data_IF_846414909342
#
_entry.id   IF_846414909342
#
_cell.length_a   1.000
_cell.length_b   1.000
_cell.length_c   1.000
_cell.angle_alpha   90.00
_cell.angle_beta   90.00
_cell.angle_gamma   90.00
#
_symmetry.space_group_name_H-M   'P 1'
#
loop_
_entity.id
_entity.type
_entity.pdbx_description
1 polymer ?
#
# COMPACT_ATOMS: atom_id res chain seq x y z
N UNK A 1 -22.29 -9.72 -18.91
CA UNK A 1 -20.66 -9.97 -17.72
C UNK A 1 -20.95 -8.40 -17.65
N UNK A 2 -21.11 -8.14 -16.36
CA UNK A 2 -21.10 -7.15 -15.13
C UNK A 2 -19.57 -6.54 -14.79
N UNK A 3 -18.80 -5.82 -15.77
CA UNK A 3 -17.81 -5.58 -15.69
C UNK A 3 -17.54 -4.75 -14.03
N UNK A 4 -17.33 -5.26 -13.18
CA UNK A 4 -17.17 -5.13 -12.20
C UNK A 4 -15.45 -3.80 -12.18
N UNK A 5 -15.44 -2.80 -13.09
CA UNK A 5 -14.44 -2.18 -12.88
C UNK A 5 -14.69 -1.28 -11.45
N UNK A 6 -13.96 -1.97 -10.13
CA UNK A 6 -14.30 -0.52 -9.43
C UNK A 6 -13.01 0.56 -9.72
N UNK A 7 -13.87 1.42 -9.90
CA UNK A 7 -13.84 2.63 -10.38
C UNK A 7 -13.66 4.04 -9.60
N UNK A 8 -13.17 3.51 -8.70
CA UNK A 8 -12.91 4.34 -7.61
C UNK A 8 -11.64 5.03 -7.86
N UNK A 9 -11.18 6.14 -8.09
CA UNK A 9 -10.25 6.69 -8.18
C UNK A 9 -9.25 6.87 -7.12
N UNK A 10 -7.83 6.52 -7.53
CA UNK A 10 -6.92 6.24 -6.31
C UNK A 10 -6.68 6.90 -5.39
N UNK A 11 -6.56 6.77 -3.87
CA UNK A 11 -6.73 7.82 -2.80
C UNK A 11 -5.88 8.44 -2.93
N UNK A 12 -5.87 9.91 -2.63
CA UNK A 12 -4.86 11.16 -3.13
C UNK A 12 -4.69 11.85 -1.95
N UNK A 13 -5.55 11.83 -0.82
CA UNK A 13 -5.35 12.28 0.42
C UNK A 13 -5.45 11.00 1.73
N UNK A 14 -4.98 12.05 2.59
CA UNK A 14 -4.93 11.04 3.85
C UNK A 14 -6.29 10.49 4.44
N UNK A 15 -7.44 11.39 4.04
CA UNK A 15 -8.84 11.53 4.30
C UNK A 15 -9.48 9.90 3.34
N UNK A 16 -8.75 9.79 2.22
CA UNK A 16 -9.39 8.86 1.72
C UNK A 16 -8.55 7.15 1.75
N UNK A 17 -7.15 7.58 2.58
CA UNK A 17 -7.08 5.89 3.55
C UNK A 17 -7.71 6.06 4.65
N UNK A 18 -7.42 7.25 5.50
CA UNK A 18 -8.76 7.08 6.63
C UNK A 18 -9.96 6.22 6.06
N UNK A 19 -10.55 6.47 5.42
CA UNK A 19 -12.03 6.28 4.58
C UNK A 19 -11.81 4.40 4.48
N UNK A 20 -10.69 4.00 3.84
CA UNK A 20 -10.19 2.81 3.51
C UNK A 20 -9.91 1.66 4.60
N UNK A 21 -9.55 2.62 5.77
CA UNK A 21 -8.68 1.62 6.22
C UNK A 21 -9.78 0.98 7.55
N UNK A 22 -10.90 2.21 7.46
CA UNK A 22 -12.37 2.21 8.51
C UNK A 22 -13.12 1.25 7.83
N UNK A 23 -13.38 0.93 6.35
CA UNK A 23 -13.85 -0.25 5.80
C UNK A 23 -12.84 -1.56 6.31
N UNK A 24 -11.76 -1.82 6.12
CA UNK A 24 -11.04 -2.65 6.56
C UNK A 24 -10.79 -3.07 7.95
N UNK A 25 -10.82 -1.86 8.92
CA UNK A 25 -11.68 -2.67 10.08
C UNK A 25 -12.79 -2.73 10.57
N UNK A 26 -13.85 -2.98 9.92
CA UNK A 26 -15.03 -3.39 10.36
C UNK A 26 -14.77 -4.63 8.98
N UNK A 27 -14.73 -5.36 8.04
CA UNK A 27 -14.85 -6.34 7.70
C UNK A 27 -13.65 -7.41 7.75
N UNK A 28 -12.19 -7.12 8.48
CA UNK A 28 -11.69 -7.67 9.50
C UNK A 28 -11.92 -7.70 11.02
N UNK A 29 -12.62 -7.17 11.60
CA UNK A 29 -13.09 -7.11 12.57
C UNK A 29 -11.79 -6.80 13.72
N UNK A 30 -10.76 -5.79 13.28
CA UNK A 30 -9.38 -5.53 13.70
C UNK A 30 -10.01 -5.44 15.06
N UNK A 31 -8.86 -5.49 16.06
CA UNK A 31 -8.42 -5.15 17.07
C UNK A 31 -8.88 -3.73 17.64
N UNK A 32 -9.81 -2.89 18.74
CA UNK A 32 -9.66 -1.61 19.10
C UNK A 32 -8.62 -0.81 19.31
N UNK A 33 -7.24 -1.67 19.66
CA UNK A 33 -5.37 -1.67 20.12
C UNK A 33 -5.19 -1.25 18.30
N UNK A 34 -5.42 -2.04 17.89
CA UNK A 34 -4.49 -2.37 16.60
C UNK A 34 -4.97 -0.94 16.20
N UNK A 35 -6.26 -0.85 15.67
CA UNK A 35 -6.95 0.66 15.36
C UNK A 35 -6.38 1.52 15.47
N UNK A 36 -5.96 1.73 17.17
CA UNK A 36 -5.85 3.29 18.08
C UNK A 36 -4.62 3.31 17.35
N UNK A 37 -3.30 2.47 17.64
CA UNK A 37 -2.15 2.54 17.33
C UNK A 37 -1.79 2.95 15.35
N UNK A 38 -2.33 2.14 14.48
CA UNK A 38 -2.33 2.35 13.18
C UNK A 38 -3.31 3.54 12.72
N UNK A 39 -4.30 4.59 13.24
CA UNK A 39 -4.65 5.81 13.63
C UNK A 39 -3.59 6.63 13.71
N UNK A 40 -2.47 6.37 14.56
CA UNK A 40 -1.46 6.74 14.93
C UNK A 40 -0.16 7.21 14.23
N UNK A 41 -0.12 6.02 12.90
CA UNK A 41 0.81 5.74 11.44
C UNK A 41 1.84 4.85 12.23
N UNK A 42 1.35 3.83 13.38
CA UNK A 42 1.93 2.86 13.75
C UNK A 42 1.71 1.49 13.09
N UNK A 43 2.54 0.95 12.33
CA UNK A 43 2.00 -0.16 11.76
C UNK A 43 2.93 -1.40 12.14
N UNK A 44 2.91 -2.23 13.37
CA UNK A 44 3.47 -3.11 13.97
C UNK A 44 3.44 -4.28 13.30
N UNK A 45 4.78 -5.30 13.18
CA UNK A 45 4.76 -6.41 12.76
C UNK A 45 3.63 -7.26 13.20
N UNK A 46 2.67 -7.23 12.84
CA UNK A 46 2.11 -8.44 13.85
C UNK A 46 0.53 -8.83 13.20
N UNK A 47 -0.15 -10.03 12.83
CA UNK A 47 -1.28 -10.64 11.76
C UNK A 47 -1.92 -10.00 11.96
N UNK A 48 -2.36 -8.91 12.40
CA UNK A 48 -3.76 -7.97 12.76
C UNK A 48 -3.30 -6.97 11.77
N UNK A 49 -2.36 -6.20 12.14
CA UNK A 49 -1.59 -4.77 11.18
C UNK A 49 -1.24 -5.85 9.98
N UNK A 50 -0.53 -6.65 9.43
CA UNK A 50 -0.70 -7.17 8.33
C UNK A 50 -2.24 -7.40 7.32
N UNK A 51 -2.80 -7.84 7.75
CA UNK A 51 -4.14 -8.43 6.96
C UNK A 51 -4.76 -7.04 6.96
N UNK A 52 -4.73 -5.82 7.12
CA UNK A 52 -5.39 -4.77 7.58
C UNK A 52 -4.18 -3.97 6.59
N UNK A 53 -3.54 -3.61 6.45
CA UNK A 53 -2.25 -3.25 5.09
C UNK A 53 -3.06 -3.97 3.85
N UNK A 54 -2.82 -5.08 4.00
CA UNK A 54 -3.45 -5.69 2.59
C UNK A 54 -4.93 -5.33 2.64
N UNK A 55 -6.03 -5.50 3.29
CA UNK A 55 -6.93 -4.76 2.80
C UNK A 55 -7.05 -3.61 2.18
N UNK A 56 -6.11 -2.64 2.79
CA UNK A 56 -6.20 -1.64 2.40
C UNK A 56 -5.74 -0.77 1.07
N UNK A 57 -4.26 -2.30 1.00
CA UNK A 57 -3.91 -2.13 -0.59
C UNK A 57 -4.82 -2.32 -2.15
N UNK A 58 -5.80 -3.64 -1.26
CA UNK A 58 -6.72 -3.90 -2.37
C UNK A 58 -8.10 -3.26 -2.19
N UNK A 59 -8.20 -2.33 -1.33
CA UNK A 59 -9.77 -1.66 -1.71
C UNK A 59 -9.20 -0.41 -2.43
N UNK A 60 -8.11 0.41 -2.02
CA UNK A 60 -7.18 1.51 -2.57
C UNK A 60 -6.85 1.36 -4.38
N UNK A 61 -6.68 -0.42 -4.88
CA UNK A 61 -6.28 -0.51 -6.21
C UNK A 61 -4.87 -0.48 -6.59
N UNK A 62 -4.32 -0.78 -4.82
CA UNK A 62 -2.72 -0.56 -4.73
C UNK A 62 -1.84 -1.72 -4.99
N UNK A 63 -2.79 -2.77 -4.34
CA UNK A 63 -2.25 -4.25 -4.18
C UNK A 63 -3.32 -5.25 -5.42
N UNK A 64 -2.58 -6.30 -5.16
CA UNK A 64 -3.33 -7.51 -5.40
C UNK A 64 -2.68 -8.70 -5.47
N UNK A 65 -2.94 -10.01 -4.64
CA UNK A 65 -2.37 -11.01 -3.60
C UNK A 65 -1.55 -11.87 -5.45
N UNK A 66 -1.94 -12.09 -6.24
CA UNK A 66 -1.26 -12.52 -7.38
C UNK A 66 -0.29 -11.84 -8.37
N UNK A 67 -0.30 -10.00 -8.52
CA UNK A 67 0.34 -9.30 -9.06
C UNK A 67 1.27 -8.84 -8.05
N UNK A 68 1.04 -8.36 -6.80
CA UNK A 68 1.61 -7.56 -5.60
C UNK A 68 1.35 -6.27 -5.76
N UNK A 69 2.35 -5.25 -5.72
CA UNK A 69 1.85 -3.56 -5.96
C UNK A 69 1.47 -3.37 -7.14
N UNK A 70 0.65 -2.57 -7.65
CA UNK A 70 0.28 -2.11 -8.25
C UNK A 70 1.35 -0.93 -9.15
N UNK A 71 1.81 -1.37 -10.42
CA UNK A 71 2.83 -0.07 -10.69
C UNK A 71 2.03 1.16 -11.61
N UNK A 72 1.05 0.74 -11.88
CA UNK A 72 0.65 1.59 -12.87
C UNK A 72 -0.22 2.66 -12.11
N UNK A 73 -0.69 1.99 -10.76
CA UNK A 73 -1.27 3.09 -9.63
C UNK A 73 -0.50 4.02 -8.90
N UNK A 74 1.01 3.14 -8.88
CA UNK A 74 2.16 3.79 -8.37
C UNK A 74 2.77 4.79 -9.12
N UNK A 75 2.52 4.81 -10.13
CA UNK A 75 3.34 5.77 -11.55
C UNK A 75 2.20 6.71 -11.30
N UNK A 76 1.18 6.70 -11.47
CA UNK A 76 -0.36 7.91 -11.31
C UNK A 76 0.17 8.19 -10.31
N UNK A 77 -0.03 7.85 -8.96
CA UNK A 77 0.28 8.32 -8.23
C UNK A 77 1.69 9.40 -7.82
N UNK A 78 2.54 8.95 -8.22
CA UNK A 78 3.90 9.19 -8.39
C UNK A 78 3.63 11.02 -9.48
N UNK A 79 3.36 10.74 -11.14
CA UNK A 79 3.18 11.84 -11.19
C UNK A 79 2.17 12.79 -10.85
N UNK A 80 1.03 12.28 -10.34
CA UNK A 80 0.42 13.50 -9.18
C UNK A 80 0.94 14.17 -8.05
N UNK A 81 2.03 13.69 -7.53
CA UNK A 81 2.70 14.41 -6.75
C UNK A 81 4.23 14.96 -7.43
N UNK A 82 4.32 14.83 -8.57
CA UNK A 82 5.06 15.67 -9.29
C UNK A 82 4.79 17.02 -9.86
N UNK A 83 3.48 16.79 -10.26
CA UNK A 83 2.77 18.00 -10.89
C UNK A 83 2.21 18.69 -9.11
N UNK A 84 1.63 18.42 -8.07
CA UNK A 84 1.71 19.29 -6.96
C UNK A 84 2.92 19.59 -6.59
N UNK A 85 4.14 19.36 -6.65
CA UNK A 85 5.41 19.48 -5.95
C UNK A 85 6.34 20.13 -6.87
N UNK A 86 5.73 20.52 -8.34
CA UNK A 86 6.28 21.15 -9.28
C UNK A 86 7.91 20.80 -9.49
N UNK A 87 8.28 19.63 -9.44
CA UNK A 87 8.89 18.71 -9.14
C UNK A 87 9.59 17.51 -10.57
N UNK A 88 10.02 16.70 -10.54
CA UNK A 88 10.56 15.69 -11.70
C UNK A 88 9.94 15.13 -10.70
N UNK A 89 9.34 13.77 -11.71
CA UNK A 89 8.37 12.48 -11.92
C UNK A 89 9.60 11.54 -11.18
N UNK A 90 9.60 11.10 -9.92
CA UNK A 90 11.06 10.02 -9.18
C UNK A 90 10.44 8.73 -9.72
N UNK A 91 9.28 8.29 -10.34
CA UNK A 91 8.61 7.06 -10.42
C UNK A 91 9.86 5.83 -10.68
N UNK A 92 10.32 5.92 -11.76
CA UNK A 92 11.74 4.89 -12.42
C UNK A 92 12.56 5.05 -10.78
N UNK A 93 12.94 5.85 -10.08
CA UNK A 93 13.88 5.65 -9.19
C UNK A 93 13.10 5.10 -7.41
N UNK A 94 12.01 5.35 -7.81
CA UNK A 94 10.90 4.33 -6.89
C UNK A 94 10.77 2.65 -7.40
N UNK A 95 10.72 2.69 -8.59
CA UNK A 95 10.03 1.50 -9.24
C UNK A 95 11.58 0.67 -9.13
N UNK A 96 12.44 0.97 -9.16
CA UNK A 96 13.79 0.08 -8.99
C UNK A 96 14.54 -0.19 -7.54
N UNK A 97 13.98 0.71 -6.41
CA UNK A 97 14.42 0.89 -5.18
C UNK A 97 13.28 -0.29 -4.83
N UNK A 98 12.41 -0.48 -5.05
CA UNK A 98 10.78 -1.06 -4.61
C UNK A 98 11.40 -2.60 -5.19
N UNK A 99 11.59 -2.55 -6.43
CA UNK A 99 11.95 -4.09 -7.06
C UNK A 99 13.10 -4.70 -6.66
N UNK A 100 14.25 -3.78 -6.19
CA UNK A 100 15.46 -4.37 -5.33
C UNK A 100 15.02 -4.94 -3.99
N UNK A 101 14.22 -4.63 -3.59
CA UNK A 101 13.87 -4.63 -1.84
C UNK A 101 12.98 -5.70 -2.35
N UNK A 102 11.67 -5.69 -2.94
CA UNK A 102 10.65 -6.68 -3.18
C UNK A 102 11.40 -8.11 -3.72
N UNK A 103 12.92 -8.48 -4.20
CA UNK A 103 13.82 -9.27 -4.61
C UNK A 103 13.77 -10.06 -3.14
N UNK A 104 13.95 -9.49 -2.04
CA UNK A 104 13.79 -10.26 -0.95
C UNK A 104 13.00 -10.64 0.27
N UNK A 105 11.83 -10.29 -0.57
CA UNK A 105 10.35 -10.66 -0.29
C UNK A 105 10.07 -12.24 -0.26
N UNK A 106 10.32 -13.55 -0.03
CA UNK A 106 10.36 -14.78 -0.71
C UNK A 106 9.06 -15.83 0.24
N UNK A 107 8.55 -16.68 -0.97
CA UNK A 107 7.42 -17.41 -0.71
C UNK A 107 8.12 -18.34 0.25
N UNK A 108 8.98 -18.56 0.95
CA UNK A 108 9.20 -19.23 1.85
C UNK A 108 9.32 -18.26 3.35
N UNK A 109 9.13 -17.51 3.59
CA UNK A 109 9.11 -16.05 4.43
C UNK A 109 7.29 -16.28 4.99
N UNK A 110 6.99 -16.01 3.90
CA UNK A 110 5.31 -16.26 4.17
C UNK A 110 4.42 -17.23 3.81
N UNK A 111 5.06 -18.29 3.28
CA UNK A 111 3.90 -19.79 2.66
C UNK A 111 2.67 -18.93 2.27
N UNK A 112 1.73 -19.30 2.75
CA UNK A 112 0.06 -18.89 2.47
C UNK A 112 -0.57 -17.57 3.40
N UNK A 113 0.51 -17.44 3.77
CA UNK A 113 -0.15 -16.14 4.72
C UNK A 113 0.40 -14.99 3.70
N UNK A 114 -1.30 -14.19 2.84
CA UNK A 114 -0.83 -13.63 2.03
C UNK A 114 -1.09 -11.63 2.79
N UNK A 115 -1.52 -11.79 3.69
CA UNK A 115 -1.37 -10.76 4.91
C UNK A 115 0.28 -10.88 4.56
N UNK A 116 1.12 -11.48 5.49
CA UNK A 116 2.74 -11.38 5.49
C UNK A 116 3.07 -11.10 4.63
N UNK A 117 2.50 -11.41 3.24
CA UNK A 117 3.69 -11.23 2.11
C UNK A 117 3.09 -9.74 1.93
N UNK A 118 1.96 -9.00 1.66
CA UNK A 118 1.37 -7.92 1.15
C UNK A 118 2.51 -6.85 2.39
N UNK A 119 2.07 -7.27 3.60
CA UNK A 119 3.01 -6.28 4.44
C UNK A 119 4.30 -6.37 4.01
N UNK A 120 5.46 -7.37 4.00
CA UNK A 120 6.61 -7.17 3.29
C UNK A 120 6.77 -5.81 2.07
N UNK A 121 5.55 -6.54 1.23
CA UNK A 121 5.86 -5.60 -0.45
C UNK A 121 5.39 -4.30 0.51
N UNK A 122 4.97 -3.95 1.01
CA UNK A 122 4.33 -2.42 1.79
C UNK A 122 5.01 -1.61 2.26
N UNK A 123 6.16 -2.31 3.38
CA UNK A 123 6.98 -2.09 3.71
C UNK A 123 8.38 -1.46 2.85
N UNK A 124 8.99 -2.19 1.63
CA UNK A 124 9.49 -1.96 0.53
C UNK A 124 9.10 -0.81 -0.09
N UNK A 125 7.68 -0.72 -0.41
CA UNK A 125 6.56 0.45 -1.27
C UNK A 125 6.97 1.43 -0.63
N UNK A 126 6.86 1.82 0.56
CA UNK A 126 6.80 3.19 1.50
C UNK A 126 8.13 3.44 1.99
N UNK A 127 9.26 2.57 1.80
CA UNK A 127 11.01 3.08 2.11
C UNK A 127 11.09 3.41 0.72
N UNK A 128 11.03 3.20 -0.70
CA UNK A 128 11.11 3.48 -1.88
C UNK A 128 10.44 4.69 -1.74
N UNK A 129 8.76 4.89 -1.58
CA UNK A 129 7.91 6.18 -1.99
C UNK A 129 8.90 7.27 -1.10
N UNK A 130 9.10 7.17 0.12
CA UNK A 130 9.70 8.39 0.86
C UNK A 130 10.81 8.97 0.53
N UNK A 131 11.85 8.23 -0.07
CA UNK A 131 12.80 8.00 -0.56
C UNK A 131 13.18 8.72 -2.00
N UNK A 132 11.73 8.90 -2.88
CA UNK A 132 11.94 8.97 -4.39
C UNK A 132 10.47 9.99 -4.65
N UNK A 133 9.49 9.76 -4.26
CA UNK A 133 8.38 10.59 -4.47
C UNK A 133 8.33 11.29 -3.65
N UNK A 134 8.02 11.80 -2.48
CA UNK A 134 7.39 12.49 -1.32
C UNK A 134 8.58 12.93 -0.86
N UNK A 135 9.38 14.24 -0.97
CA UNK A 135 9.47 15.28 -0.45
C UNK A 135 8.34 16.04 0.39
N UNK A 136 7.50 15.77 0.98
CA UNK A 136 6.71 16.75 1.81
C UNK A 136 6.81 16.22 3.15
#
# INVERSE_FOLDING_TARGET
SISLTLGSSLPRTYDDWAKIRRTCYQLLRTSAEVRERVERRQYDDDAETHCLVRCSGIIAGMYDDVTGTNMEAAATLAEAAAKLAKGENGFEKFRTAYEECAAGVKPEDYGDDYCKKSYGLTLCSWAAWRKHIRKL
#
